data_IF_662056050797
#
_entry.id   IF_662056050797
#
_cell.length_a   1.000
_cell.length_b   1.000
_cell.length_c   1.000
_cell.angle_alpha   90.00
_cell.angle_beta   90.00
_cell.angle_gamma   90.00
#
_symmetry.space_group_name_H-M   'P 1'
#
loop_
_entity.id
_entity.type
_entity.pdbx_description
1 polymer ?
#
# COMPACT_ATOMS: atom_id res chain seq x y z
N UNK A 1 23.18 4.05 6.97
CA UNK A 1 22.63 3.29 6.17
C UNK A 1 23.48 3.60 4.82
N UNK A 2 23.86 1.86 4.43
CA UNK A 2 24.33 1.59 2.79
C UNK A 2 22.90 1.57 1.70
N UNK A 3 23.49 1.64 0.46
CA UNK A 3 22.11 1.64 -0.30
C UNK A 3 23.05 1.44 -1.43
N UNK A 4 22.66 0.10 -2.21
CA UNK A 4 22.71 -0.60 -3.44
C UNK A 4 21.15 -0.67 -4.53
N UNK A 5 21.81 -1.06 -5.52
CA UNK A 5 20.40 -1.31 -6.04
C UNK A 5 20.64 -2.06 -7.55
N UNK A 6 19.93 -3.36 -7.89
CA UNK A 6 19.98 -3.72 -9.71
C UNK A 6 19.20 -3.16 -10.04
N UNK A 7 19.37 -2.31 -11.28
CA UNK A 7 18.68 -1.61 -12.29
C UNK A 7 18.54 -3.00 -12.63
N UNK A 8 16.93 -2.70 -13.52
CA UNK A 8 16.03 -4.48 -14.43
C UNK A 8 16.13 -3.90 -15.99
N UNK A 9 17.18 -4.56 -16.62
CA UNK A 9 16.79 -4.41 -17.96
C UNK A 9 15.52 -5.28 -18.21
N UNK A 10 14.74 -5.19 -18.51
CA UNK A 10 13.54 -5.75 -18.60
C UNK A 10 12.77 -7.03 -17.90
N UNK A 11 12.72 -6.45 -16.25
CA UNK A 11 11.97 -7.40 -15.48
C UNK A 11 10.56 -7.25 -15.80
N UNK A 12 10.70 -6.16 -16.06
CA UNK A 12 8.32 -6.33 -16.00
C UNK A 12 8.70 -5.63 -17.73
N UNK A 13 7.73 -6.26 -18.91
CA UNK A 13 7.36 -5.32 -19.76
C UNK A 13 7.48 -4.29 -20.15
N UNK A 14 7.25 -3.06 -19.52
CA UNK A 14 7.29 -1.87 -19.72
C UNK A 14 8.56 -0.84 -20.15
N UNK A 15 8.17 -0.31 -20.86
CA UNK A 15 8.81 0.90 -21.07
C UNK A 15 8.71 1.83 -19.93
N UNK A 16 9.90 2.61 -19.87
CA UNK A 16 9.91 3.91 -18.63
C UNK A 16 8.58 4.44 -18.94
N UNK A 17 7.85 4.45 -19.30
CA UNK A 17 6.09 5.19 -19.54
C UNK A 17 5.37 4.81 -18.78
N UNK A 18 5.08 5.54 -17.60
CA UNK A 18 4.24 5.95 -16.21
C UNK A 18 3.29 4.29 -16.11
N UNK A 19 3.53 3.25 -17.35
CA UNK A 19 2.19 2.56 -16.86
C UNK A 19 2.26 1.51 -15.79
N UNK A 20 3.83 0.51 -15.92
CA UNK A 20 3.56 -0.46 -15.57
C UNK A 20 5.13 -0.73 -14.34
N UNK A 21 6.01 0.06 -14.20
CA UNK A 21 7.08 0.11 -13.39
C UNK A 21 7.21 0.09 -11.96
N UNK A 22 5.27 -0.23 -11.38
CA UNK A 22 5.09 -0.68 -10.08
C UNK A 22 5.44 -2.00 -10.18
N UNK A 23 5.96 -3.30 -9.00
CA UNK A 23 6.16 -3.80 -8.00
C UNK A 23 6.27 -3.87 -6.66
N UNK A 24 5.72 -5.44 -6.50
CA UNK A 24 5.97 -5.61 -5.22
C UNK A 24 6.55 -7.36 -4.55
N UNK A 25 6.91 -6.60 -3.20
CA UNK A 25 7.97 -7.55 -2.92
C UNK A 25 7.22 -8.71 -1.61
N UNK A 26 7.72 -10.09 -2.01
CA UNK A 26 7.56 -10.77 -0.79
C UNK A 26 8.49 -12.22 -0.70
N UNK A 27 8.70 -12.47 0.55
CA UNK A 27 10.09 -13.31 0.87
C UNK A 27 8.99 -14.86 0.86
N UNK A 28 9.84 -15.81 0.08
CA UNK A 28 9.41 -17.24 0.54
C UNK A 28 10.75 -18.26 0.42
N UNK A 29 11.03 -18.53 1.53
CA UNK A 29 12.04 -20.06 1.82
C UNK A 29 13.53 -19.38 1.34
N UNK A 30 13.92 -19.37 0.49
CA UNK A 30 15.40 -18.85 -0.19
C UNK A 30 15.45 -17.48 -1.02
N UNK A 31 13.63 -17.63 -1.42
CA UNK A 31 13.79 -16.78 -2.71
C UNK A 31 13.04 -15.21 -2.21
N UNK A 32 13.33 -14.67 -3.51
CA UNK A 32 12.71 -13.27 -3.47
C UNK A 32 11.45 -13.05 -4.74
N UNK A 33 9.97 -13.24 -4.17
CA UNK A 33 9.53 -13.07 -5.45
C UNK A 33 8.38 -11.67 -5.82
N UNK A 34 8.44 -11.54 -6.74
CA UNK A 34 8.03 -10.18 -7.26
C UNK A 34 6.97 -10.34 -7.71
N UNK A 35 5.93 -9.38 -8.04
CA UNK A 35 4.41 -9.42 -9.10
C UNK A 35 4.73 -7.84 -9.22
N UNK A 36 4.60 -7.68 -10.59
CA UNK A 36 4.29 -6.44 -11.85
C UNK A 36 3.10 -6.30 -11.13
N UNK A 37 2.35 -5.02 -11.30
CA UNK A 37 1.58 -4.64 -11.81
C UNK A 37 1.18 -4.82 -12.73
N UNK A 38 1.24 -5.48 -13.59
CA UNK A 38 0.74 -6.17 -15.10
C UNK A 38 -0.02 -7.11 -14.85
N UNK A 39 0.36 -8.44 -13.57
CA UNK A 39 0.12 -9.69 -12.73
C UNK A 39 1.23 -10.57 -13.74
N UNK A 40 2.83 -9.82 -13.88
CA UNK A 40 4.17 -10.57 -14.15
C UNK A 40 4.49 -10.91 -12.50
N UNK A 41 4.60 -12.70 -12.49
CA UNK A 41 5.57 -12.71 -11.40
C UNK A 41 6.94 -13.35 -11.81
N UNK A 42 7.63 -13.33 -10.56
CA UNK A 42 9.29 -13.28 -11.01
C UNK A 42 9.43 -14.06 -9.97
N UNK A 43 10.75 -14.97 -9.39
CA UNK A 43 11.82 -14.95 -8.56
C UNK A 43 12.93 -14.93 -8.76
N UNK A 44 13.93 -14.75 -7.50
CA UNK A 44 15.16 -14.95 -7.92
C UNK A 44 15.41 -15.80 -6.35
N UNK A 45 16.65 -16.53 -6.15
CA UNK A 45 17.27 -16.40 -4.60
C UNK A 45 18.29 -15.60 -3.69
N UNK A 46 17.61 -15.51 -2.61
CA UNK A 46 18.25 -14.44 -1.96
C UNK A 46 19.64 -14.00 -2.04
N UNK A 47 20.64 -15.42 -2.08
CA UNK A 47 22.18 -15.01 -2.66
C UNK A 47 22.14 -14.47 -3.50
N UNK A 48 21.53 -14.62 -4.89
CA UNK A 48 21.33 -13.85 -5.75
C UNK A 48 21.99 -12.03 -6.19
N UNK A 49 21.17 -11.95 -4.88
CA UNK A 49 21.17 -10.42 -4.20
C UNK A 49 22.86 -10.12 -3.96
N UNK A 50 23.85 -10.60 -3.67
CA UNK A 50 24.97 -10.33 -3.68
C UNK A 50 26.06 -10.31 -4.89
N UNK A 51 25.75 -11.43 -5.74
CA UNK A 51 26.25 -10.89 -7.40
C UNK A 51 26.32 -9.95 -7.79
N UNK A 52 27.10 -9.43 -8.54
CA UNK A 52 26.95 -8.70 -9.56
C UNK A 52 25.68 -8.67 -10.67
N UNK A 53 25.27 -9.70 -11.04
CA UNK A 53 24.39 -9.72 -12.04
C UNK A 53 23.15 -11.00 -11.30
N UNK A 54 22.66 -11.01 -11.78
CA UNK A 54 21.08 -12.12 -11.95
C UNK A 54 20.00 -12.09 -12.52
N UNK A 55 19.13 -13.28 -13.56
CA UNK A 55 18.51 -13.46 -14.20
C UNK A 55 17.47 -13.82 -13.43
N UNK A 56 16.10 -13.31 -13.30
CA UNK A 56 15.03 -13.37 -12.50
C UNK A 56 14.51 -14.87 -13.17
N UNK A 57 13.50 -15.88 -12.54
CA UNK A 57 12.45 -16.84 -13.12
C UNK A 57 11.03 -15.97 -13.03
N UNK A 58 10.56 -16.56 -14.51
CA UNK A 58 9.02 -16.61 -14.39
C UNK A 58 8.26 -17.59 -13.87
N UNK A 59 7.27 -17.18 -13.29
CA UNK A 59 6.19 -18.01 -12.83
C UNK A 59 5.15 -18.13 -13.61
N UNK A 60 4.71 -18.98 -14.03
CA UNK A 60 3.33 -18.70 -15.13
C UNK A 60 2.04 -18.59 -14.10
N UNK A 61 1.11 -18.17 -14.49
CA UNK A 61 -0.44 -17.77 -14.11
C UNK A 61 -1.77 -18.02 -14.78
N UNK A 62 -2.65 -18.12 -14.14
CA UNK A 62 -3.66 -18.22 -14.92
C UNK A 62 -4.93 -17.02 -15.03
N UNK A 63 -3.97 -15.56 -14.38
CA UNK A 63 -4.27 -14.59 -14.35
C UNK A 63 -5.37 -14.10 -15.68
N UNK A 64 -4.70 -14.27 -16.79
CA UNK A 64 -5.18 -13.96 -18.27
C UNK A 64 -6.42 -14.20 -18.22
N UNK A 65 -6.97 -15.57 -17.51
CA UNK A 65 -8.20 -15.94 -17.43
C UNK A 65 -9.15 -15.57 -16.62
N UNK A 66 -8.92 -14.97 -15.79
CA UNK A 66 -9.82 -14.04 -14.30
C UNK A 66 -10.38 -12.64 -14.94
N UNK A 67 -8.83 -11.82 -15.02
CA UNK A 67 -8.70 -10.59 -14.94
C UNK A 67 -8.82 -10.07 -16.68
N UNK A 68 -10.30 -9.74 -16.68
CA UNK A 68 -10.48 -9.49 -18.03
C UNK A 68 -10.02 -8.26 -18.57
N UNK A 69 -10.09 -7.76 -17.84
CA UNK A 69 -10.05 -5.57 -18.16
C UNK A 69 -8.59 -5.39 -18.54
N UNK A 70 -8.40 -5.25 -19.71
CA UNK A 70 -7.46 -4.89 -20.43
C UNK A 70 -6.23 -4.06 -20.00
N UNK A 71 -7.08 -2.78 -19.39
CA UNK A 71 -6.21 -1.64 -18.49
C UNK A 71 -5.39 -2.50 -17.64
N UNK A 72 -5.87 -3.17 -17.43
CA UNK A 72 -4.81 -3.88 -16.21
C UNK A 72 -3.69 -4.29 -16.73
N UNK A 73 -3.45 -4.68 -17.85
CA UNK A 73 -2.12 -5.37 -18.38
C UNK A 73 -1.00 -3.76 -19.21
N UNK A 74 -1.81 -2.55 -18.64
CA UNK A 74 -1.04 -1.45 -19.75
C UNK A 74 -0.74 -0.55 -18.85
N UNK A 75 -1.86 -0.62 -17.72
CA UNK A 75 -1.50 0.59 -16.64
C UNK A 75 -1.86 0.41 -15.33
N UNK A 76 -0.45 0.52 -14.38
CA UNK A 76 -0.42 0.05 -13.12
C UNK A 76 -1.93 0.33 -12.28
N UNK A 77 -2.13 1.12 -12.49
CA UNK A 77 -3.26 2.08 -11.19
C UNK A 77 -4.69 1.17 -11.46
N UNK A 78 -4.88 0.09 -13.03
CA UNK A 78 -5.42 -0.81 -12.77
C UNK A 78 -5.30 -2.08 -12.41
N UNK A 79 -3.92 -1.93 -12.24
CA UNK A 79 -3.14 -3.35 -12.25
C UNK A 79 -2.94 -4.20 -10.40
N UNK A 80 -2.07 -4.53 -10.60
CA UNK A 80 -1.93 -5.15 -8.61
C UNK A 80 -1.41 -4.42 -7.78
N UNK A 81 -1.99 -4.67 -6.71
CA UNK A 81 -1.96 -3.34 -5.89
C UNK A 81 -1.03 -3.73 -4.53
N UNK A 82 -0.98 -5.07 -4.42
CA UNK A 82 -0.10 -5.61 -3.18
C UNK A 82 -0.43 -7.27 -3.50
N UNK A 83 1.01 -7.89 -2.70
CA UNK A 83 1.05 -9.40 -2.52
C UNK A 83 1.03 -9.66 -1.29
N UNK A 84 0.60 -10.87 -0.75
CA UNK A 84 1.02 -11.07 0.70
C UNK A 84 1.12 -12.78 0.81
N UNK A 85 2.26 -13.23 1.22
CA UNK A 85 2.07 -14.73 1.44
C UNK A 85 1.60 -15.20 2.61
N UNK A 86 0.85 -16.35 3.02
CA UNK A 86 0.86 -16.47 4.38
C UNK A 86 0.45 -18.07 4.31
N UNK A 87 1.12 -19.01 5.10
CA UNK A 87 0.90 -20.11 5.23
C UNK A 87 1.09 -21.17 3.68
N UNK A 88 1.41 -20.80 2.88
CA UNK A 88 1.78 -21.02 1.65
C UNK A 88 1.02 -20.41 0.62
N UNK A 89 -0.26 -20.00 1.13
CA UNK A 89 -1.14 -19.43 0.15
C UNK A 89 -0.97 -18.18 -0.49
N UNK A 90 -0.70 -17.26 -1.60
CA UNK A 90 -0.14 -16.17 -1.70
C UNK A 90 -1.34 -15.33 -2.26
N UNK A 91 -1.73 -14.57 -1.46
CA UNK A 91 -2.75 -13.25 -1.65
C UNK A 91 -2.66 -12.05 -2.76
N UNK A 92 -3.17 -12.00 -3.37
CA UNK A 92 -2.77 -10.72 -4.09
C UNK A 92 -3.95 -10.09 -4.58
N UNK A 93 -4.25 -8.77 -3.87
CA UNK A 93 -4.85 -7.69 -4.35
C UNK A 93 -4.61 -6.90 -5.51
N UNK A 94 -5.80 -6.61 -6.29
CA UNK A 94 -5.68 -5.61 -7.66
C UNK A 94 -7.67 -4.77 -7.74
N UNK A 95 -7.02 -3.36 -8.65
CA UNK A 95 -8.16 -2.88 -9.10
C UNK A 95 -8.99 -4.20 -10.26
N UNK A 96 -10.13 -4.18 -9.54
CA UNK A 96 -10.94 -5.31 -10.29
C UNK A 96 -12.34 -4.29 -11.17
N UNK A 97 -12.37 -4.42 -12.61
CA UNK A 97 -13.58 -4.47 -13.11
C UNK A 97 -14.86 -5.24 -12.87
N UNK A 98 -15.81 -4.79 -12.36
CA UNK A 98 -16.79 -5.35 -11.53
C UNK A 98 -17.90 -5.38 -13.33
N UNK A 99 -18.22 -4.61 -13.70
CA UNK A 99 -18.89 -4.35 -14.95
C UNK A 99 -18.39 -2.95 -15.80
N UNK A 100 -19.16 -2.51 -16.58
CA UNK A 100 -18.46 -1.49 -17.86
C UNK A 100 -18.65 -0.02 -16.83
N UNK A 101 -17.25 0.08 -16.69
CA UNK A 101 -16.48 1.64 -15.89
C UNK A 101 -16.78 1.32 -14.64
N UNK A 102 -17.19 0.21 -13.87
CA UNK A 102 -17.18 0.06 -12.55
C UNK A 102 -16.16 -0.57 -12.05
N UNK A 103 -15.88 -0.41 -10.68
CA UNK A 103 -14.43 -0.53 -10.36
C UNK A 103 -14.48 -0.78 -8.72
N UNK A 104 -14.19 -1.83 -8.09
CA UNK A 104 -13.58 -2.16 -6.94
C UNK A 104 -11.90 -2.83 -6.48
N UNK A 105 -11.60 -2.95 -5.68
CA UNK A 105 -10.55 -3.70 -5.32
C UNK A 105 -11.09 -5.14 -4.51
N UNK A 106 -10.51 -5.95 -5.31
CA UNK A 106 -10.38 -7.64 -5.20
C UNK A 106 -9.10 -7.94 -4.76
N UNK A 107 -9.27 -9.76 -4.10
CA UNK A 107 -8.03 -10.22 -3.75
C UNK A 107 -8.89 -11.55 -4.75
N UNK A 108 -7.27 -12.06 -5.24
CA UNK A 108 -7.27 -13.49 -5.50
C UNK A 108 -6.01 -14.50 -4.60
N UNK A 109 -6.58 -15.47 -4.28
CA UNK A 109 -5.95 -16.65 -4.43
C UNK A 109 -4.62 -17.66 -4.70
N UNK A 110 -4.04 -18.08 -4.30
CA UNK A 110 -3.29 -19.52 -4.88
C UNK A 110 -2.29 -20.00 -3.93
N UNK A 111 -2.89 -21.50 -4.15
CA UNK A 111 -1.63 -22.39 -3.31
C UNK A 111 -0.40 -21.85 -4.20
N UNK A 112 1.23 -21.39 -3.07
CA UNK A 112 2.10 -21.16 -3.66
C UNK A 112 2.55 -21.78 -4.56
N UNK A 113 2.85 -22.00 -5.92
CA UNK A 113 4.00 -22.88 -6.40
C UNK A 113 4.87 -22.24 -7.62
N UNK A 114 6.25 -22.34 -7.62
CA UNK A 114 6.69 -21.77 -8.13
C UNK A 114 6.80 -21.96 -9.68
N UNK A 115 6.03 -23.58 -10.37
CA UNK A 115 6.02 -23.80 -11.87
C UNK A 115 4.68 -23.00 -11.74
N UNK A 116 3.76 -23.06 -11.43
CA UNK A 116 2.18 -22.25 -12.07
C UNK A 116 1.78 -22.03 -10.44
N UNK A 117 1.16 -20.98 -11.18
CA UNK A 117 -0.17 -20.05 -9.66
C UNK A 117 -0.94 -20.06 -10.86
N UNK A 118 -2.10 -20.93 -9.76
CA UNK A 118 -3.54 -20.83 -10.04
C UNK A 118 -4.12 -20.48 -9.36
N UNK A 119 -4.39 -18.81 -9.41
CA UNK A 119 -5.34 -18.23 -8.63
C UNK A 119 -6.77 -18.76 -8.90
N UNK A 120 -7.06 -17.93 -7.82
CA UNK A 120 -8.97 -17.99 -8.15
C UNK A 120 -9.49 -16.82 -7.40
N UNK A 121 -10.65 -16.11 -6.57
CA UNK A 121 -11.35 -15.09 -6.48
C UNK A 121 -11.46 -15.67 -5.23
N UNK A 122 -10.37 -14.81 -3.92
CA UNK A 122 -10.38 -14.73 -2.12
C UNK A 122 -11.65 -13.45 -1.87
N UNK A 123 -11.67 -12.57 -2.26
CA UNK A 123 -12.89 -11.60 -2.17
C UNK A 123 -12.99 -10.62 -3.34
N UNK A 124 -14.13 -10.67 -3.25
CA UNK A 124 -15.38 -9.75 -4.32
C UNK A 124 -16.02 -8.88 -3.84
N UNK A 125 -16.25 -7.89 -3.57
CA UNK A 125 -17.35 -7.18 -2.89
C UNK A 125 -18.15 -6.49 -4.38
N UNK A 126 -19.30 -6.70 -3.97
CA UNK A 126 -20.08 -6.73 -5.02
C UNK A 126 -20.44 -4.86 -5.27
N UNK A 127 -20.07 -4.06 -4.44
CA UNK A 127 -19.83 -3.08 -4.53
C UNK A 127 -18.81 -1.87 -5.17
N UNK A 128 -19.25 -1.24 -6.26
CA UNK A 128 -18.18 -0.74 -7.18
C UNK A 128 -18.19 0.80 -7.07
N UNK A 129 -17.34 1.68 -8.00
CA UNK A 129 -17.27 2.67 -7.89
C UNK A 129 -17.71 3.19 -9.36
N UNK A 130 -18.31 3.73 -10.20
CA UNK A 130 -18.29 4.05 -11.81
C UNK A 130 -17.58 5.59 -12.12
N UNK A 131 -16.85 5.28 -13.06
CA UNK A 131 -16.27 6.35 -13.29
C UNK A 131 -16.51 7.74 -13.71
N UNK A 132 -17.83 7.84 -13.97
CA UNK A 132 -18.81 8.78 -13.68
C UNK A 132 -19.85 8.30 -12.70
N UNK A 133 -19.42 9.12 -11.57
CA UNK A 133 -20.28 8.81 -10.73
C UNK A 133 -20.95 10.11 -9.80
N UNK A 134 -21.59 10.51 -8.86
CA UNK A 134 -22.37 11.56 -8.29
C UNK A 134 -21.23 12.79 -7.66
N UNK A 135 -19.72 12.25 -7.15
CA UNK A 135 -18.79 13.16 -6.96
C UNK A 135 -18.43 14.30 -7.87
N UNK A 136 -18.37 13.50 -9.16
CA UNK A 136 -17.61 14.05 -10.48
C UNK A 136 -16.58 13.76 -10.31
N UNK A 137 -15.59 12.62 -10.03
CA UNK A 137 -14.20 12.59 -10.17
C UNK A 137 -13.68 11.10 -10.07
N UNK A 138 -13.02 10.30 -10.53
CA UNK A 138 -12.38 8.86 -10.83
C UNK A 138 -11.36 9.07 -10.65
N UNK A 139 -10.23 8.38 -9.66
CA UNK A 139 -9.14 7.77 -10.05
C UNK A 139 -8.65 6.19 -9.11
N UNK A 140 -8.22 5.34 -10.06
CA UNK A 140 -8.08 4.32 -9.82
C UNK A 140 -6.31 4.01 -9.27
N UNK A 141 -5.62 4.72 -9.42
CA UNK A 141 -4.69 5.36 -8.06
C UNK A 141 -5.11 4.95 -7.00
N UNK A 142 -5.82 5.29 -6.36
CA UNK A 142 -6.97 5.61 -5.15
C UNK A 142 -7.68 4.63 -4.80
N UNK A 143 -7.05 3.34 -4.97
CA UNK A 143 -7.63 1.91 -4.91
C UNK A 143 -7.21 1.06 -3.19
N UNK A 144 -6.36 2.07 -2.52
CA UNK A 144 -5.62 1.00 -1.83
C UNK A 144 -5.15 -0.20 -1.82
N UNK A 145 -5.14 -1.43 -1.31
CA UNK A 145 -4.73 -2.69 -1.82
C UNK A 145 -4.26 -3.58 -0.68
N UNK A 146 -3.36 -2.79 0.22
CA UNK A 146 -2.34 -3.51 1.24
C UNK A 146 -3.52 -4.84 2.29
N UNK A 147 -2.19 -5.58 2.19
CA UNK A 147 -2.96 -6.96 2.92
C UNK A 147 -1.68 -7.48 4.05
N UNK A 148 -2.26 -7.81 4.92
CA UNK A 148 -1.51 -8.38 6.20
C UNK A 148 -2.37 -8.95 6.74
N UNK A 149 -1.25 -9.92 7.81
CA UNK A 149 -2.34 -10.55 8.92
C UNK A 149 -2.79 -9.93 9.68
N UNK A 150 -3.93 -10.49 10.14
CA UNK A 150 -4.68 -10.19 11.77
C UNK A 150 -5.29 -11.32 12.96
N UNK A 151 -6.04 -10.83 14.07
CA UNK A 151 -5.97 -11.88 14.88
C UNK A 151 -7.64 -13.14 14.28
N UNK A 152 -7.53 -14.27 14.71
CA UNK A 152 -8.74 -15.29 14.52
C UNK A 152 -8.80 -15.37 13.00
N UNK A 153 -7.55 -15.92 12.34
CA UNK A 153 -7.19 -16.10 11.13
C UNK A 153 -8.31 -15.30 9.62
N UNK A 154 -7.83 -13.85 10.48
CA UNK A 154 -8.04 -13.43 9.37
C UNK A 154 -7.30 -12.34 8.47
N UNK A 155 -7.30 -11.52 7.68
CA UNK A 155 -6.33 -10.58 6.69
C UNK A 155 -7.24 -9.11 7.11
N UNK A 156 -5.85 -8.77 7.02
CA UNK A 156 -6.46 -6.87 7.24
C UNK A 156 -6.20 -6.88 5.50
N UNK A 157 -7.63 -6.02 4.79
CA UNK A 157 -6.95 -5.59 3.91
C UNK A 157 -7.85 -3.88 4.09
N UNK A 158 -7.06 -3.28 2.87
CA UNK A 158 -7.24 -1.67 2.93
C UNK A 158 -7.93 -1.47 1.58
N UNK A 159 -8.57 -0.31 1.55
CA UNK A 159 -9.54 0.10 0.45
C UNK A 159 -9.42 1.24 -0.27
N UNK A 160 -9.08 1.58 -1.42
CA UNK A 160 -9.26 3.03 -1.41
C UNK A 160 -10.39 3.56 -1.70
N UNK A 161 -10.81 5.05 -2.02
CA UNK A 161 -12.05 5.31 -2.12
C UNK A 161 -12.07 6.03 -3.79
N UNK A 162 -11.37 5.31 -4.21
CA UNK A 162 -11.20 5.55 -6.20
C UNK A 162 -11.49 7.17 -6.37
N UNK A 163 -11.46 8.45 -5.41
CA UNK A 163 -11.86 9.47 -5.23
C UNK A 163 -13.32 9.95 -5.33
N UNK A 164 -13.92 8.72 -5.31
CA UNK A 164 -15.47 9.00 -5.01
C UNK A 164 -15.03 9.24 -3.43
N UNK A 165 -14.59 10.42 -2.73
CA UNK A 165 -14.60 10.67 -1.30
C UNK A 165 -15.19 10.27 -0.19
N UNK A 166 -16.64 10.70 -0.60
CA UNK A 166 -17.63 10.62 0.43
C UNK A 166 -18.39 9.08 0.76
N UNK A 167 -17.72 8.41 -0.11
CA UNK A 167 -17.97 6.66 0.12
C UNK A 167 -17.16 6.39 1.45
N UNK A 168 -16.35 7.37 1.89
CA UNK A 168 -14.93 6.73 3.38
C UNK A 168 -15.75 7.03 4.39
N UNK A 169 -16.91 7.98 4.00
CA UNK A 169 -17.42 8.04 5.72
C UNK A 169 -19.23 6.99 5.36
N UNK A 170 -19.30 6.17 4.48
CA UNK A 170 -20.41 5.59 4.20
C UNK A 170 -19.71 4.05 4.96
N UNK A 171 -20.82 3.73 6.13
CA UNK A 171 -20.96 2.41 6.79
C UNK A 171 -21.22 0.75 6.61
N UNK A 172 -22.01 1.45 5.27
CA UNK A 172 -22.63 0.59 4.41
C UNK A 172 -21.80 -0.04 3.29
N UNK A 173 -20.72 -0.02 2.91
CA UNK A 173 -19.77 0.14 1.97
C UNK A 173 -18.01 -0.25 2.12
N UNK A 174 -17.47 -0.98 1.29
CA UNK A 174 -16.29 -1.04 1.51
C UNK A 174 -15.05 -0.23 1.03
N UNK A 175 -15.39 1.03 0.50
CA UNK A 175 -14.38 1.84 0.51
C UNK A 175 -14.22 3.05 1.14
N UNK A 176 -12.96 2.68 1.47
CA UNK A 176 -12.00 4.01 1.88
C UNK A 176 -12.13 3.57 3.29
N UNK A 177 -11.82 2.33 3.75
CA UNK A 177 -11.72 1.20 4.97
C UNK A 177 -10.44 0.47 4.91
N UNK A 178 -10.33 -0.26 6.44
CA UNK A 178 -9.42 -1.33 6.32
C UNK A 178 -10.43 -1.99 7.05
N UNK A 179 -10.46 -3.42 6.61
CA UNK A 179 -11.35 -4.69 7.02
C UNK A 179 -10.97 -5.56 7.03
N UNK A 180 -11.40 -6.13 8.10
CA UNK A 180 -11.03 -7.66 8.71
C UNK A 180 -11.53 -8.59 7.79
N UNK A 181 -11.08 -9.64 6.96
CA UNK A 181 -11.69 -10.71 6.09
C UNK A 181 -11.37 -11.94 6.91
N UNK A 182 -12.65 -12.90 7.02
CA UNK A 182 -11.67 -14.57 7.61
C UNK A 182 -11.24 -14.74 6.32
N UNK A 183 -10.19 -15.77 6.74
CA UNK A 183 -9.91 -16.58 5.24
C UNK A 183 -10.21 -17.55 5.07
N UNK A 184 -11.61 -18.63 5.60
CA UNK A 184 -12.06 -19.36 5.81
C UNK A 184 -13.50 -19.21 4.83
N UNK A 185 -14.39 -18.30 5.95
CA UNK A 185 -16.22 -18.05 5.44
C UNK A 185 -15.60 -16.89 4.32
N UNK A 186 -14.72 -16.25 4.26
CA UNK A 186 -14.60 -14.78 3.57
C UNK A 186 -15.53 -13.61 4.03
N UNK A 187 -16.25 -14.09 5.03
CA UNK A 187 -16.80 -12.90 6.24
C UNK A 187 -15.88 -11.70 6.45
N UNK A 188 -16.43 -10.50 6.45
CA UNK A 188 -15.51 -9.47 6.63
C UNK A 188 -16.26 -8.41 7.28
N UNK A 189 -15.61 -7.68 8.01
CA UNK A 189 -15.95 -6.33 9.06
C UNK A 189 -15.18 -5.12 8.83
N UNK A 190 -15.58 -4.12 8.72
CA UNK A 190 -14.37 -2.76 9.42
C UNK A 190 -14.49 -2.88 9.98
N UNK A 191 -12.73 -3.01 10.27
CA UNK A 191 -12.14 -2.45 11.80
C UNK A 191 -11.97 -0.57 11.46
N UNK A 192 -11.58 -0.16 10.57
CA UNK A 192 -11.70 2.01 10.47
C UNK A 192 -12.63 1.95 8.96
N UNK A 193 -12.29 3.26 9.37
CA UNK A 193 -12.97 3.86 8.07
C UNK A 193 -12.45 5.15 7.79
N UNK A 194 -12.83 5.91 6.84
CA UNK A 194 -12.60 7.64 6.71
C UNK A 194 -10.73 7.78 6.19
N UNK A 195 -10.53 7.10 5.45
CA UNK A 195 -9.59 6.77 4.66
C UNK A 195 -9.54 7.10 3.32
N UNK A 196 -8.35 7.64 2.87
CA UNK A 196 -8.34 8.15 1.21
C UNK A 196 -8.03 6.70 0.48
N UNK A 197 -7.07 6.69 0.93
CA UNK A 197 -5.65 5.48 -0.20
C UNK A 197 -4.47 4.65 0.80
N UNK A 198 -5.02 4.20 1.21
CA UNK A 198 -3.58 3.43 2.62
C UNK A 198 -3.14 2.46 1.40
N UNK A 199 -1.57 3.11 1.68
CA UNK A 199 -0.61 2.50 0.89
C UNK A 199 0.34 1.55 1.21
N UNK A 200 0.58 1.67 3.00
CA UNK A 200 1.12 0.69 3.75
C UNK A 200 -0.07 0.52 4.78
N UNK A 201 0.40 -1.03 5.68
CA UNK A 201 -0.39 -1.31 5.94
C UNK A 201 0.28 -2.82 7.06
N UNK A 202 0.19 -2.69 8.56
CA UNK A 202 0.45 -4.07 9.71
C UNK A 202 -0.05 -4.05 10.82
N UNK A 203 0.02 -4.71 10.74
CA UNK A 203 -0.31 -5.26 12.60
C UNK A 203 1.09 -5.72 13.65
N UNK A 204 0.77 -5.27 14.60
CA UNK A 204 1.97 -6.00 15.34
C UNK A 204 1.08 -6.70 16.78
N UNK A 205 1.24 -7.74 16.62
CA UNK A 205 0.29 -8.55 17.17
C UNK A 205 0.72 -8.57 18.67
N UNK A 206 2.13 -8.52 19.24
CA UNK A 206 2.23 -8.05 19.98
C UNK A 206 1.78 -7.44 21.31
N UNK A 207 1.69 -5.80 20.41
CA UNK A 207 1.44 -4.69 20.93
C UNK A 207 -0.35 -4.73 20.35
N UNK A 208 -1.06 -4.98 20.17
CA UNK A 208 -2.36 -4.93 19.58
C UNK A 208 -2.61 -3.56 18.44
N UNK A 209 -1.49 -3.15 17.55
CA UNK A 209 -1.36 -1.70 17.24
C UNK A 209 -1.77 -1.85 15.32
N UNK A 210 -2.32 -1.36 14.61
CA UNK A 210 -2.51 -1.58 13.76
C UNK A 210 -1.96 -0.27 13.01
N UNK A 211 -0.40 -0.21 11.99
CA UNK A 211 -0.07 1.07 11.62
C UNK A 211 -0.75 0.99 9.81
N UNK A 212 -0.42 2.40 9.45
CA UNK A 212 -0.38 2.64 8.46
C UNK A 212 -0.16 3.99 7.76
N UNK A 213 0.11 4.05 6.57
CA UNK A 213 0.84 4.99 5.95
C UNK A 213 -0.50 5.46 4.81
N UNK A 214 -0.51 6.47 4.75
CA UNK A 214 -1.92 7.02 3.42
C UNK A 214 -1.41 8.24 2.57
N UNK A 215 -1.72 7.72 2.02
CA UNK A 215 -1.54 8.87 0.72
C UNK A 215 -2.98 10.02 0.61
N UNK A 216 -2.34 11.24 1.28
CA UNK A 216 -3.04 12.30 1.41
C UNK A 216 -3.34 13.18 -0.03
N UNK A 217 -4.57 14.19 -0.23
CA UNK A 217 -4.18 14.96 -1.47
C UNK A 217 -2.85 16.38 -0.86
N UNK A 218 -3.10 17.18 -2.05
CA UNK A 218 -1.61 17.86 -1.55
C UNK A 218 -1.23 18.46 -0.49
N UNK A 219 -0.18 18.08 0.60
CA UNK A 219 -0.06 18.04 1.90
C UNK A 219 -0.47 17.80 2.89
N UNK A 220 -1.27 16.17 2.70
CA UNK A 220 -1.89 15.79 3.36
C UNK A 220 -1.83 14.08 3.35
N UNK A 221 -0.12 13.60 3.12
CA UNK A 221 -0.04 12.26 3.73
C UNK A 221 0.12 12.18 5.00
N UNK A 222 -0.22 10.91 5.67
CA UNK A 222 -0.43 10.54 6.91
C UNK A 222 0.00 9.35 7.29
N UNK A 223 0.94 8.94 8.23
CA UNK A 223 1.09 7.99 9.28
C UNK A 223 0.10 7.95 10.69
N UNK A 224 -0.60 6.54 10.33
CA UNK A 224 -1.94 6.55 11.42
C UNK A 224 -1.54 5.05 12.27
N UNK A 225 -1.66 5.40 13.36
CA UNK A 225 -2.25 4.15 14.59
C UNK A 225 -3.43 4.03 14.90
N UNK A 226 -3.89 2.59 15.30
CA UNK A 226 -5.06 2.04 15.51
C UNK A 226 -4.31 0.89 17.00
N UNK A 227 -4.90 1.70 17.50
CA UNK A 227 -4.07 1.14 18.95
C UNK A 227 -5.77 0.38 19.36
N UNK A 228 -5.33 -1.21 19.61
CA UNK A 228 -6.00 -2.17 20.40
C UNK A 228 -7.58 -2.47 19.63
N UNK A 229 -7.20 -3.02 18.02
CA UNK A 229 -7.87 -2.70 17.57
C UNK A 229 -9.15 -4.18 17.19
N UNK A 230 -8.22 -5.50 18.14
CA UNK A 230 -8.88 -6.26 18.37
C UNK A 230 -10.15 -6.43 19.39
N UNK A 231 -10.27 -5.64 20.54
CA UNK A 231 -11.31 -5.13 20.93
C UNK A 231 -11.96 -3.65 21.07
N UNK A 232 -11.34 -2.70 20.22
CA UNK A 232 -12.56 -1.46 19.75
C UNK A 232 -13.23 -1.72 19.10
N UNK A 233 -13.87 -0.27 18.96
CA UNK A 233 -15.04 -0.01 17.86
C UNK A 233 -14.58 0.52 16.52
N UNK A 234 -15.05 0.60 15.45
CA UNK A 234 -14.64 1.48 14.28
C UNK A 234 -14.02 2.47 14.42
N UNK A 235 -12.68 2.59 14.25
CA UNK A 235 -12.37 3.90 14.25
C UNK A 235 -12.28 4.49 12.65
N UNK A 236 -12.79 6.01 13.22
CA UNK A 236 -12.82 6.81 11.79
C UNK A 236 -11.78 7.80 11.81
N UNK A 237 -11.37 7.91 10.73
CA UNK A 237 -9.64 8.69 10.07
C UNK A 237 -10.48 9.92 9.45
N UNK A 238 -11.28 10.22 9.45
CA UNK A 238 -12.31 11.47 9.38
C UNK A 238 -11.82 11.72 7.56
N UNK A 239 -11.04 11.50 6.47
CA UNK A 239 -11.54 11.48 5.32
C UNK A 239 -12.90 11.60 4.83
N UNK A 240 -13.04 12.35 3.63
CA UNK A 240 -12.54 13.39 3.27
C UNK A 240 -13.66 15.11 4.44
N UNK A 241 -13.97 14.21 5.22
CA UNK A 241 -14.58 15.68 6.06
C UNK A 241 -13.42 16.44 6.93
N UNK A 242 -12.20 15.60 7.24
CA UNK A 242 -11.08 16.25 7.65
C UNK A 242 -9.39 16.25 6.74
N UNK A 243 -8.78 16.53 6.59
CA UNK A 243 -7.60 16.60 6.19
C UNK A 243 -6.22 18.08 6.19
N UNK A 244 -5.36 17.22 6.15
CA UNK A 244 -4.03 18.06 6.54
C UNK A 244 -3.93 18.53 4.91
N UNK A 245 -4.10 17.94 3.84
CA UNK A 245 -3.98 18.00 2.60
C UNK A 245 -5.55 19.43 2.14
N UNK A 246 -4.91 19.58 0.86
CA UNK A 246 -6.27 20.61 0.34
C UNK A 246 -6.03 19.62 -1.60
N UNK A 247 -7.23 19.49 -2.04
CA UNK A 247 -7.82 19.38 -3.21
C UNK A 247 -6.82 19.94 -4.35
N UNK A 248 -6.68 19.01 -5.19
CA UNK A 248 -6.49 19.49 -6.69
C UNK A 248 -6.65 20.57 -7.13
N UNK A 249 -5.72 21.89 -7.62
CA UNK A 249 -6.45 22.59 -7.63
C UNK A 249 -6.42 24.20 -6.63
N UNK A 250 -6.67 23.24 -5.55
CA UNK A 250 -6.85 24.37 -4.59
C UNK A 250 -8.56 25.11 -4.17
N UNK A 251 -8.28 26.34 -3.25
CA UNK A 251 -9.51 26.83 -3.13
C UNK A 251 -10.32 27.96 -4.34
N UNK A 252 -10.24 27.50 -5.57
CA UNK A 252 -10.70 28.03 -6.92
C UNK A 252 -11.92 27.84 -6.94
N UNK A 253 -12.50 28.33 -7.65
CA UNK A 253 -14.50 28.59 -7.83
C UNK A 253 -14.57 27.34 -8.54
N UNK A 254 -13.42 26.93 -9.46
CA UNK A 254 -13.88 25.27 -10.00
C UNK A 254 -14.08 23.90 -9.03
N UNK A 255 -13.53 24.52 -7.66
CA UNK A 255 -13.60 23.01 -6.76
C UNK A 255 -14.50 23.81 -5.47
N UNK A 256 -15.17 24.53 -5.87
CA UNK A 256 -16.36 25.15 -4.72
C UNK A 256 -16.91 23.71 -4.72
N UNK A 257 -17.38 22.96 -5.12
CA UNK A 257 -18.82 22.02 -5.42
C UNK A 257 -17.69 20.82 -4.13
N UNK A 258 -16.73 20.36 -4.75
CA UNK A 258 -16.12 19.86 -4.14
C UNK A 258 -15.47 19.81 -2.85
N UNK A 259 -15.17 21.29 -2.38
CA UNK A 259 -15.45 21.74 -0.83
C UNK A 259 -16.42 21.59 0.12
N UNK A 260 -17.70 21.40 -0.77
CA UNK A 260 -18.81 21.35 0.07
C UNK A 260 -19.23 20.05 0.52
N UNK A 261 -19.00 18.62 -0.67
CA UNK A 261 -18.76 17.56 -0.24
C UNK A 261 -17.85 16.47 0.63
N UNK A 262 -16.49 17.41 0.35
CA UNK A 262 -15.86 17.07 0.96
C UNK A 262 -14.77 17.99 1.95
N UNK A 263 -14.52 18.45 2.86
CA UNK A 263 -14.76 20.30 3.08
C UNK A 263 -13.03 20.25 3.79
N UNK A 264 -12.45 18.81 3.85
CA UNK A 264 -11.02 19.35 4.25
C UNK A 264 -10.12 19.89 5.36
N UNK A 265 -11.62 20.06 6.35
CA UNK A 265 -11.13 20.62 7.40
C UNK A 265 -9.73 19.88 8.36
N UNK A 266 -8.97 21.21 8.66
CA UNK A 266 -7.70 21.02 8.97
C UNK A 266 -7.87 20.94 10.78
N UNK A 267 -7.63 19.32 11.25
CA UNK A 267 -7.55 18.80 13.11
C UNK A 267 -9.09 17.89 13.10
N UNK A 268 -8.29 16.73 12.45
CA UNK A 268 -9.39 15.70 12.62
C UNK A 268 -10.07 15.54 13.96
N UNK A 269 -9.40 15.80 15.39
CA UNK A 269 -9.69 15.48 16.47
C UNK A 269 -11.04 16.33 17.10
N UNK A 270 -10.92 17.80 16.21
CA UNK A 270 -11.85 19.01 16.74
C UNK A 270 -13.04 18.69 15.58
N UNK A 271 -13.26 17.60 14.82
CA UNK A 271 -14.47 16.67 14.10
C UNK A 271 -14.49 15.62 14.61
N UNK A 272 -14.07 14.98 15.49
CA UNK A 272 -14.50 13.75 16.58
C UNK A 272 -13.75 12.62 15.83
N UNK A 273 -12.77 12.76 14.80
CA UNK A 273 -12.17 12.14 14.15
C UNK A 273 -10.91 11.90 14.67
N UNK A 274 -9.94 10.12 14.19
CA UNK A 274 -8.76 10.41 14.76
C UNK A 274 -7.45 11.38 14.23
N UNK A 275 -6.69 11.57 15.12
CA UNK A 275 -5.28 12.31 14.36
C UNK A 275 -4.58 11.40 14.00
N UNK A 276 -4.06 11.70 12.98
CA UNK A 276 -2.44 10.87 12.49
C UNK A 276 -1.79 11.17 13.51
N UNK A 277 -0.57 10.16 14.06
CA UNK A 277 0.68 10.74 14.49
C UNK A 277 1.81 11.09 13.68
N UNK A 278 2.02 11.48 11.95
CA UNK A 278 2.19 12.12 11.76
C UNK A 278 1.40 12.78 10.50
N UNK A 279 1.70 14.14 9.87
CA UNK A 279 0.94 14.04 8.68
C UNK A 279 2.51 14.90 7.96
N UNK A 280 2.31 14.72 6.54
CA UNK A 280 3.13 15.38 5.52
C UNK A 280 3.10 16.56 4.82
N UNK A 281 3.44 17.71 5.46
CA UNK A 281 2.93 18.91 4.19
C UNK A 281 4.33 19.56 4.16
N UNK A 282 4.93 19.52 2.72
CA UNK A 282 4.21 19.11 1.37
C UNK A 282 4.09 18.00 1.78
N UNK A 283 3.21 16.88 0.83
CA UNK A 283 3.01 15.32 0.98
C UNK A 283 4.34 15.11 0.58
N UNK A 284 4.84 13.82 0.51
CA UNK A 284 6.23 12.68 0.23
C UNK A 284 5.82 12.19 -0.85
N UNK A 285 4.24 11.67 -1.10
CA UNK A 285 3.95 10.65 -1.83
C UNK A 285 3.97 9.54 -1.28
N UNK A 286 3.61 9.35 0.32
CA UNK A 286 4.12 8.11 1.06
C UNK A 286 3.62 6.74 0.31
N UNK A 287 4.41 5.63 0.48
CA UNK A 287 3.65 4.13 0.13
C UNK A 287 4.15 3.22 0.91
N UNK A 288 4.91 2.58 1.10
CA UNK A 288 5.06 1.02 1.96
C UNK A 288 5.73 1.90 3.53
N UNK A 289 5.10 0.78 4.17
CA UNK A 289 5.52 1.21 5.56
C UNK A 289 5.58 0.05 6.70
N UNK A 290 7.15 -0.37 6.90
CA UNK A 290 7.42 -1.69 7.81
C UNK A 290 7.93 -1.13 8.93
N UNK A 291 7.44 -1.89 10.15
CA UNK A 291 8.13 -2.24 11.50
C UNK A 291 9.30 -2.74 11.31
N UNK A 292 10.57 -2.09 11.89
CA UNK A 292 11.62 -2.50 11.74
C UNK A 292 11.90 -3.26 13.34
N UNK A 293 12.73 -4.76 13.44
CA UNK A 293 12.61 -5.37 14.01
C UNK A 293 14.10 -5.12 14.50
N UNK A 294 14.30 -5.15 15.84
CA UNK A 294 15.40 -5.37 16.76
C UNK A 294 16.60 -6.08 15.90
N UNK A 295 16.29 -7.51 15.38
CA UNK A 295 17.75 -7.87 14.40
C UNK A 295 18.04 -7.40 13.65
N UNK A 296 17.49 -5.91 12.95
CA UNK A 296 17.83 -5.20 11.83
C UNK A 296 18.99 -4.72 12.47
N UNK A 297 18.99 -3.88 13.61
CA UNK A 297 19.40 -3.14 14.74
C UNK A 297 18.85 -3.16 15.87
N UNK A 298 19.92 -3.78 16.81
CA UNK A 298 20.04 -3.57 18.66
C UNK A 298 19.17 -2.34 18.96
N UNK A 299 19.59 -1.51 18.60
CA UNK A 299 18.81 -0.28 19.38
C UNK A 299 17.48 0.13 19.04
N UNK A 300 17.00 -0.56 18.11
CA UNK A 300 15.97 -0.59 17.64
C UNK A 300 14.31 -1.38 18.33
N UNK A 301 13.62 -0.62 18.68
CA UNK A 301 12.43 -1.08 19.45
C UNK A 301 10.74 -0.76 18.97
N UNK A 302 10.17 0.75 18.30
CA UNK A 302 8.99 0.61 17.84
C UNK A 302 9.76 1.85 16.79
N UNK A 303 10.72 0.72 15.89
CA UNK A 303 11.30 1.74 14.84
C UNK A 303 10.20 1.79 13.41
N UNK A 304 10.13 2.47 12.49
CA UNK A 304 9.38 2.39 11.66
C UNK A 304 10.13 3.07 10.37
N UNK A 305 9.89 2.03 9.18
CA UNK A 305 10.50 3.08 7.99
C UNK A 305 9.49 3.19 6.85
N UNK A 306 9.06 4.09 6.45
CA UNK A 306 8.23 4.39 5.74
C UNK A 306 8.74 5.28 4.05
N UNK A 307 8.36 4.94 3.27
CA UNK A 307 9.02 5.36 2.05
C UNK A 307 7.95 6.24 1.37
N UNK A 308 8.91 6.69 0.61
CA UNK A 308 8.48 7.52 -0.16
C UNK A 308 8.31 7.64 -1.90
N UNK A 309 7.24 8.19 -2.15
CA UNK A 309 7.84 7.68 -4.11
C UNK A 309 7.61 9.29 -4.69
N UNK A 310 7.65 10.13 -3.76
CA UNK A 310 7.89 11.44 -4.32
C UNK A 310 7.68 12.12 -5.53
N UNK A 311 7.65 13.66 -5.91
CA UNK A 311 7.57 13.66 -7.15
C UNK A 311 8.60 13.81 -8.26
N UNK A 312 9.83 14.32 -8.20
CA UNK A 312 10.84 14.48 -8.55
C UNK A 312 12.11 14.72 -7.74
N UNK A 313 13.25 14.68 -8.26
CA UNK A 313 14.52 14.25 -7.61
C UNK A 313 14.43 15.90 -7.10
N UNK A 314 13.68 17.24 -7.32
CA UNK A 314 13.78 18.60 -7.39
C UNK A 314 12.95 19.20 -6.31
N UNK A 315 11.50 18.40 -6.16
CA UNK A 315 10.73 18.24 -5.43
C UNK A 315 10.57 17.29 -4.14
N UNK A 316 10.69 16.54 -4.56
CA UNK A 316 10.82 15.00 -3.79
C UNK A 316 11.45 14.55 -2.65
N UNK A 317 10.30 13.93 -1.69
CA UNK A 317 11.01 13.28 -1.02
C UNK A 317 11.19 11.43 -1.54
N UNK A 318 12.59 11.56 -2.32
CA UNK A 318 13.28 10.27 -3.00
C UNK A 318 13.55 9.53 -1.38
N UNK A 319 12.78 8.99 -0.48
CA UNK A 319 13.36 9.01 0.67
C UNK A 319 12.71 7.88 1.51
N UNK A 320 13.43 7.46 2.50
CA UNK A 320 12.80 6.62 3.53
C UNK A 320 12.61 7.49 5.05
N UNK A 321 11.73 7.82 5.87
CA UNK A 321 11.49 8.34 6.70
C UNK A 321 11.59 6.88 7.86
N UNK A 322 12.77 7.24 9.01
CA UNK A 322 12.56 6.42 10.17
C UNK A 322 11.87 7.18 11.04
N UNK A 323 10.68 6.74 11.64
CA UNK A 323 10.32 7.10 12.75
C UNK A 323 10.37 5.98 14.04
N UNK A 324 11.42 6.89 15.05
CA UNK A 324 11.17 5.85 16.42
C UNK A 324 10.21 6.49 17.06
N UNK A 325 9.42 5.52 17.93
CA UNK A 325 8.17 5.73 18.51
C UNK A 325 8.51 5.81 20.21
N UNK A 326 7.42 6.13 20.72
CA UNK A 326 8.03 5.61 22.70
C UNK A 326 7.21 4.53 22.42
N UNK A 327 7.24 4.07 23.50
CA UNK A 327 6.77 2.43 23.88
C UNK A 327 5.30 2.35 24.24
N UNK A 328 4.58 3.48 24.29
CA UNK A 328 2.98 3.63 24.35
C UNK A 328 2.68 4.22 22.96
N UNK A 329 3.21 3.98 21.64
CA UNK A 329 2.60 4.66 20.19
C UNK A 329 1.85 5.71 20.54
N UNK A 330 2.38 6.94 21.49
CA UNK A 330 1.85 8.06 21.40
C UNK A 330 2.74 9.35 20.99
N UNK A 331 4.19 8.82 20.94
CA UNK A 331 4.76 9.88 20.46
C UNK A 331 6.04 9.32 19.41
N UNK A 332 6.25 10.75 18.95
CA UNK A 332 7.61 10.34 17.79
C UNK A 332 9.00 10.67 18.52
N UNK A 333 9.71 10.15 18.88
CA UNK A 333 10.86 10.47 19.64
C UNK A 333 12.31 10.79 18.59
N UNK A 334 11.99 10.03 17.08
CA UNK A 334 12.80 10.25 16.47
C UNK A 334 12.49 10.23 15.02
N UNK A 335 12.72 11.21 14.04
CA UNK A 335 12.16 11.92 12.94
C UNK A 335 13.54 11.95 11.85
N UNK A 336 14.07 10.62 11.24
CA UNK A 336 15.59 10.76 10.70
C UNK A 336 14.30 10.32 8.49
N UNK A 337 15.42 10.99 7.95
CA UNK A 337 15.57 10.99 6.31
C UNK A 337 16.75 10.34 6.22
N UNK A 338 16.46 9.13 5.26
CA UNK A 338 17.24 8.08 4.54
C UNK A 338 17.04 8.56 3.21
N UNK A 339 17.95 9.02 2.37
CA UNK A 339 17.82 9.70 0.79
C UNK A 339 18.29 8.59 -0.09
N UNK A 340 17.10 8.33 -0.66
CA UNK A 340 17.71 7.12 -1.77
C UNK A 340 17.98 7.70 -2.90
N UNK A 341 17.19 8.40 -3.30
CA UNK A 341 17.09 8.73 -5.23
C UNK A 341 15.97 8.36 -5.60
N UNK A 342 15.28 7.64 -5.39
CA UNK A 342 14.44 6.63 -5.92
C UNK A 342 13.09 6.30 -5.78
N UNK A 343 11.49 6.49 -6.45
CA UNK A 343 10.41 6.45 -5.76
C UNK A 343 10.29 4.99 -5.59
N UNK A 344 10.60 4.46 -3.97
CA UNK A 344 10.24 3.41 -3.52
C UNK A 344 8.82 2.56 -3.21
N UNK A 345 8.51 2.21 -4.21
CA UNK A 345 6.74 1.65 -4.04
C UNK A 345 6.76 0.50 -2.99
N UNK A 346 7.59 -0.58 -2.60
CA UNK A 346 7.30 -1.35 -1.70
C UNK A 346 8.84 -1.55 -1.21
N UNK A 347 8.30 -2.36 0.22
CA UNK A 347 9.61 -2.49 1.24
C UNK A 347 9.54 -3.94 1.92
N UNK A 348 10.31 -5.00 2.15
CA UNK A 348 10.28 -5.89 2.79
C UNK A 348 11.91 -5.96 3.72
N UNK A 349 11.51 -6.30 4.90
CA UNK A 349 12.68 -6.92 5.46
C UNK A 349 12.65 -8.49 5.78
N UNK A 350 14.07 -8.79 5.09
CA UNK A 350 14.85 -10.03 5.26
C UNK A 350 15.26 -10.59 6.63
N UNK A 351 14.88 -11.57 6.93
CA UNK A 351 15.10 -11.78 8.07
C UNK A 351 16.78 -12.70 8.47
N UNK A 352 16.74 -13.87 7.30
CA UNK A 352 17.99 -14.32 7.28
C UNK A 352 19.30 -13.67 7.09
N UNK A 353 18.80 -12.74 5.57
CA UNK A 353 20.19 -12.25 5.49
C UNK A 353 20.22 -10.89 5.90
N UNK A 354 19.36 -10.45 7.03
CA UNK A 354 19.54 -9.14 7.51
C UNK A 354 19.23 -7.76 6.56
N UNK A 355 18.85 -7.86 5.93
CA UNK A 355 18.64 -6.36 4.61
C UNK A 355 17.11 -5.98 4.61
N UNK A 356 16.96 -4.76 4.10
CA UNK A 356 15.76 -4.43 3.26
C UNK A 356 15.86 -4.25 2.20
N UNK A 357 15.11 -4.49 1.06
CA UNK A 357 14.54 -4.82 -0.01
C UNK A 357 13.43 -3.75 -0.48
N UNK A 358 13.73 -3.03 -1.55
CA UNK A 358 13.34 -2.03 -1.76
C UNK A 358 12.84 -2.31 -3.56
N UNK A 359 11.34 -2.57 -3.62
CA UNK A 359 11.15 -2.04 -5.54
C UNK A 359 11.07 -0.44 -5.67
N UNK A 360 12.02 -0.24 -6.55
CA UNK A 360 12.10 1.14 -6.78
C UNK A 360 10.98 1.47 -8.48
N UNK A 361 10.61 2.51 -8.64
CA UNK A 361 10.05 3.04 -9.73
C UNK A 361 10.85 3.65 -11.43
N UNK A 362 11.49 4.72 -10.72
CA UNK A 362 12.12 5.49 -11.88
C UNK A 362 13.24 4.56 -12.63
N UNK A 363 14.03 3.53 -11.85
CA UNK A 363 14.74 2.84 -12.44
C UNK A 363 14.18 1.59 -12.05
N UNK A 364 13.40 0.96 -12.25
CA UNK A 364 12.94 -0.28 -12.45
C UNK A 364 13.73 -1.37 -11.75
N UNK A 365 13.72 -1.57 -10.75
CA UNK A 365 14.72 -2.36 -9.95
C UNK A 365 14.44 -2.81 -8.20
N UNK A 366 15.81 -3.46 -7.94
CA UNK A 366 15.53 -3.88 -6.59
C UNK A 366 16.67 -3.12 -5.40
N UNK A 367 16.43 -2.59 -5.03
CA UNK A 367 17.18 -1.43 -4.01
C UNK A 367 17.55 -2.03 -2.61
N UNK A 368 18.49 -2.51 -2.03
CA UNK A 368 19.42 -3.25 -0.74
C UNK A 368 19.40 -2.19 -0.08
N UNK A 369 19.04 -1.59 0.86
CA UNK A 369 19.41 -1.12 2.10
C UNK A 369 19.70 -1.87 3.37
N UNK A 370 21.07 -1.43 3.82
CA UNK A 370 21.60 -2.28 5.01
C UNK A 370 22.05 -1.08 6.22
N UNK A 371 22.68 -1.37 7.44
CA UNK A 371 22.87 -0.79 8.05
C UNK A 371 24.51 -0.34 8.22
#
# INVERSE_FOLDING_TARGET
YKYSQFITYNLLNGKADDALASGYIEEINDKILIAGADGTFLYFKKKELFEDEFKANIIKTNIKDIIKNPLFYVKSKFGIKDIFLDNGKLFVSFSNLISKDCYNTSILEAEFNLDYLKFEIFFNPKECIKKDNEFGSFNAHIAGGKITNFVNNQLLFSTGSFQHSTQAQNEKNVFGKILAINKETKEWKIVSMGHRNVQGLGYDAKNDVIYSSEHGPIGGDEFNLNLSPSSSNIKNYGWPISSYGEHYGGKSKKNKSKYIKAPLKKSHSKYGFIEPLKYFTPSIGISELIKIPKKFNQNFENDFFISALGKNREEGDLSIHHLKLDKNFKKILKDDVIFIGERIRDMKYIGDINRIILFTENSPGIGILTM
#
